data_IF_963915941732
#
_entry.id   IF_963915941732
#
_cell.length_a   1.000
_cell.length_b   1.000
_cell.length_c   1.000
_cell.angle_alpha   90.00
_cell.angle_beta   90.00
_cell.angle_gamma   90.00
#
_symmetry.space_group_name_H-M   'P 1'
#
loop_
_entity.id
_entity.type
_entity.pdbx_description
1 polymer ?
#
# COMPACT_ATOMS: atom_id res chain seq x y z
N UNK A 1 -9.40 -9.23 -0.18
CA UNK A 1 -10.11 -9.03 -1.37
C UNK A 1 -9.54 -7.94 -2.10
N UNK A 2 -8.93 -8.22 -3.67
CA UNK A 2 -8.79 -7.14 -4.21
C UNK A 2 -9.25 -7.34 -5.83
N UNK A 3 -9.69 -5.41 -5.64
CA UNK A 3 -10.47 -5.02 -7.10
C UNK A 3 -9.54 -4.49 -8.14
N UNK A 4 -9.32 -5.17 -8.84
CA UNK A 4 -8.75 -4.46 -10.27
C UNK A 4 -9.36 -4.05 -11.38
N UNK A 5 -9.32 -2.86 -11.34
CA UNK A 5 -9.86 -1.91 -12.34
C UNK A 5 -9.69 -2.25 -13.69
N UNK A 6 -8.19 -2.08 -13.37
CA UNK A 6 -7.42 -1.69 -14.89
C UNK A 6 -6.59 -3.15 -15.31
N UNK A 7 -6.36 -3.55 -14.45
CA UNK A 7 -5.69 -4.91 -15.20
C UNK A 7 -6.60 -6.52 -14.82
N UNK A 8 -6.58 -6.97 -15.68
CA UNK A 8 -7.53 -8.26 -15.45
C UNK A 8 -6.64 -9.71 -14.90
N UNK A 9 -7.80 -10.39 -14.23
CA UNK A 9 -6.83 -11.03 -13.41
C UNK A 9 -5.94 -12.34 -13.32
N UNK A 10 -5.41 -12.49 -14.79
CA UNK A 10 -4.47 -13.30 -15.46
C UNK A 10 -3.13 -12.31 -14.94
N UNK A 11 -3.46 -10.73 -15.48
CA UNK A 11 -1.92 -10.15 -15.77
C UNK A 11 -1.87 -10.34 -14.13
N UNK A 12 -2.51 -10.01 -12.90
CA UNK A 12 -2.45 -9.65 -11.88
C UNK A 12 -1.83 -11.37 -11.04
N UNK A 13 -2.32 -12.14 -11.61
CA UNK A 13 -1.92 -13.49 -11.11
C UNK A 13 0.05 -13.51 -11.72
N UNK A 14 -0.07 -12.95 -12.46
CA UNK A 14 1.18 -13.65 -13.22
C UNK A 14 2.23 -12.55 -12.13
N UNK A 15 1.99 -11.14 -12.06
CA UNK A 15 2.76 -10.42 -11.06
C UNK A 15 2.51 -10.92 -9.56
N UNK A 16 1.78 -11.39 -8.85
CA UNK A 16 2.40 -12.91 -8.16
C UNK A 16 2.65 -13.53 -7.92
N UNK A 17 2.97 -14.40 -8.81
CA UNK A 17 3.83 -15.64 -9.77
C UNK A 17 5.28 -14.71 -9.16
N UNK A 18 5.66 -13.81 -10.17
CA UNK A 18 6.31 -13.15 -10.49
C UNK A 18 7.49 -12.60 -8.90
N UNK A 19 6.41 -12.20 -8.12
CA UNK A 19 6.77 -11.65 -6.88
C UNK A 19 7.17 -12.12 -5.75
N UNK A 20 6.44 -13.68 -5.93
CA UNK A 20 6.70 -14.97 -5.03
C UNK A 20 7.47 -16.07 -5.42
N UNK A 21 7.66 -16.30 -6.81
CA UNK A 21 8.33 -17.48 -7.30
C UNK A 21 9.68 -16.59 -7.57
N UNK A 22 9.89 -15.33 -7.62
CA UNK A 22 11.09 -14.47 -8.37
C UNK A 22 11.51 -14.92 -9.08
N UNK A 23 10.85 -15.18 -10.70
CA UNK A 23 11.18 -15.39 -11.80
C UNK A 23 10.26 -13.71 -12.18
N UNK A 24 10.92 -13.56 -13.41
CA UNK A 24 10.89 -12.15 -14.38
C UNK A 24 9.15 -12.65 -15.13
N UNK A 25 8.54 -11.70 -14.70
CA UNK A 25 7.70 -11.44 -15.63
C UNK A 25 7.38 -11.71 -16.95
N UNK A 26 8.24 -11.37 -17.40
CA UNK A 26 8.34 -11.33 -19.08
C UNK A 26 8.63 -13.16 -19.62
N UNK A 27 9.33 -14.08 -18.56
CA UNK A 27 10.32 -15.38 -18.96
C UNK A 27 8.50 -15.98 -18.20
N UNK A 28 7.83 -15.72 -17.32
CA UNK A 28 6.60 -16.00 -16.98
C UNK A 28 5.85 -16.19 -18.35
N UNK A 29 5.73 -14.93 -18.73
CA UNK A 29 4.70 -14.58 -19.91
C UNK A 29 5.02 -15.25 -21.48
N UNK A 30 6.02 -15.55 -21.90
CA UNK A 30 7.12 -16.49 -22.68
C UNK A 30 7.14 -17.77 -22.60
N UNK A 31 7.19 -18.19 -21.99
CA UNK A 31 7.26 -19.93 -21.49
C UNK A 31 8.88 -19.76 -21.51
N UNK A 32 9.55 -18.69 -21.27
CA UNK A 32 10.94 -18.93 -21.49
C UNK A 32 11.90 -19.04 -19.89
N UNK A 33 11.58 -19.97 -18.95
CA UNK A 33 11.77 -20.28 -17.74
C UNK A 33 13.30 -20.91 -17.80
N UNK A 34 14.20 -21.10 -16.86
CA UNK A 34 15.21 -21.91 -17.09
C UNK A 34 15.13 -23.41 -15.25
N UNK A 35 15.43 -24.32 -15.69
CA UNK A 35 15.52 -25.32 -14.56
C UNK A 35 15.31 -24.66 -13.36
N UNK A 36 16.14 -23.92 -12.61
CA UNK A 36 16.19 -23.53 -11.34
C UNK A 36 14.87 -22.84 -11.34
N UNK A 37 14.36 -21.53 -12.36
CA UNK A 37 13.22 -21.03 -12.31
C UNK A 37 12.09 -21.71 -12.13
N UNK A 38 12.13 -22.76 -12.39
CA UNK A 38 11.06 -23.91 -12.52
C UNK A 38 11.25 -24.87 -11.35
N UNK A 39 11.95 -25.02 -10.72
CA UNK A 39 12.01 -25.30 -9.19
C UNK A 39 11.55 -24.16 -8.66
N UNK A 40 11.61 -22.80 -8.41
CA UNK A 40 11.32 -22.15 -7.83
C UNK A 40 9.85 -21.44 -7.99
N UNK A 41 9.62 -21.65 -9.10
CA UNK A 41 8.04 -21.92 -9.84
C UNK A 41 7.36 -23.09 -8.93
N UNK A 42 7.36 -23.69 -8.63
CA UNK A 42 6.74 -25.21 -8.83
C UNK A 42 7.07 -25.48 -6.68
N UNK A 43 8.00 -24.74 -6.75
CA UNK A 43 7.89 -24.60 -4.47
C UNK A 43 7.44 -24.02 -4.15
N UNK A 44 7.05 -22.25 -4.85
CA UNK A 44 6.24 -21.56 -4.53
C UNK A 44 5.16 -21.39 -4.63
N UNK A 45 4.72 -21.92 -6.01
CA UNK A 45 3.26 -21.58 -6.46
C UNK A 45 2.06 -21.99 -5.60
N UNK A 46 2.31 -23.40 -5.00
CA UNK A 46 1.38 -23.61 -3.50
C UNK A 46 0.75 -22.66 -2.90
N UNK A 47 1.99 -22.16 -2.20
CA UNK A 47 1.54 -20.91 -0.97
C UNK A 47 0.30 -19.85 -2.14
N UNK A 48 0.44 -19.59 -3.42
CA UNK A 48 -0.66 -18.56 -3.51
C UNK A 48 -1.79 -19.08 -4.02
N UNK A 49 -1.91 -20.37 -4.46
CA UNK A 49 -3.29 -21.74 -4.76
C UNK A 49 -3.67 -21.73 -2.93
N UNK A 50 -2.94 -21.59 -2.21
CA UNK A 50 -3.57 -21.97 -0.85
C UNK A 50 -3.68 -20.59 -0.01
N UNK A 51 -3.79 -19.44 -0.81
CA UNK A 51 -3.64 -18.09 -0.21
C UNK A 51 -5.32 -17.80 -0.34
N UNK A 52 -5.83 -16.72 0.76
CA UNK A 52 -7.51 -16.10 0.77
C UNK A 52 -7.44 -15.42 -0.01
N UNK A 53 -7.09 -14.95 -1.59
CA UNK A 53 -6.64 -13.86 -1.79
C UNK A 53 -7.81 -14.25 -3.04
N UNK A 54 -9.09 -13.07 -2.93
CA UNK A 54 -9.91 -12.88 -3.81
C UNK A 54 -10.25 -11.87 -4.84
N UNK A 55 -9.60 -11.96 -5.86
CA UNK A 55 -9.97 -11.42 -7.17
C UNK A 55 -10.80 -10.86 -7.91
N UNK A 56 -11.59 -9.73 -8.19
CA UNK A 56 -12.74 -9.38 -9.00
C UNK A 56 -12.23 -7.90 -10.06
N UNK A 57 -11.81 -8.54 -11.23
CA UNK A 57 -11.49 -7.63 -12.61
C UNK A 57 -12.33 -6.96 -13.46
N UNK A 58 -13.85 -6.13 -12.56
CA UNK A 58 -14.60 -6.21 -12.99
C UNK A 58 -14.43 -4.30 -13.69
N UNK A 59 -14.14 -4.05 -15.20
CA UNK A 59 -14.00 -2.83 -15.38
C UNK A 59 -15.34 -1.37 -14.87
N UNK A 60 -14.85 -0.55 -14.69
CA UNK A 60 -15.34 0.43 -14.12
C UNK A 60 -16.66 0.41 -12.98
N UNK A 61 -16.39 -0.74 -12.51
CA UNK A 61 -16.76 -0.77 -11.14
C UNK A 61 -17.54 0.24 -10.38
N UNK A 62 -18.62 0.00 -10.33
CA UNK A 62 -19.76 1.30 -9.63
C UNK A 62 -19.23 1.13 -7.73
N UNK A 63 -19.67 2.38 -7.31
CA UNK A 63 -19.23 1.87 -5.54
C UNK A 63 -20.50 1.14 -4.69
N UNK A 64 -21.58 1.12 -5.45
CA UNK A 64 -22.80 0.25 -4.94
C UNK A 64 -22.35 -1.12 -5.32
N UNK A 65 -22.05 -1.60 -6.83
CA UNK A 65 -21.54 -3.04 -7.00
C UNK A 65 -20.30 -3.23 -6.27
N UNK A 66 -19.09 -2.45 -5.82
CA UNK A 66 -18.16 -2.53 -5.01
C UNK A 66 -18.63 -3.04 -3.34
N UNK A 67 -19.83 -2.50 -2.99
CA UNK A 67 -20.41 -2.59 -1.49
C UNK A 67 -20.87 -4.02 -1.63
N UNK A 68 -21.65 -3.92 -2.46
CA UNK A 68 -22.36 -5.75 -2.78
C UNK A 68 -21.42 -6.85 -2.52
N UNK A 69 -20.57 -6.37 -3.17
CA UNK A 69 -19.63 -7.93 -3.32
C UNK A 69 -18.57 -7.60 -2.60
N UNK A 70 -18.44 -6.56 -1.73
CA UNK A 70 -17.23 -5.99 -0.42
C UNK A 70 -17.93 -6.98 0.63
N UNK A 71 -19.51 -6.94 1.02
CA UNK A 71 -20.33 -7.54 2.32
C UNK A 71 -20.83 -8.50 2.13
N UNK A 72 -20.45 -9.22 0.40
CA UNK A 72 -20.37 -10.68 0.32
C UNK A 72 -19.60 -11.61 0.78
N UNK A 73 -18.25 -11.14 0.35
CA UNK A 73 -17.02 -11.26 0.92
C UNK A 73 -16.84 -11.75 1.98
N UNK A 74 -16.93 -10.47 2.56
CA UNK A 74 -16.86 -10.25 3.95
C UNK A 74 -17.33 -11.27 4.84
N UNK A 75 -18.72 -11.60 4.45
CA UNK A 75 -19.44 -12.36 5.53
C UNK A 75 -19.12 -13.97 4.76
N UNK A 76 -18.83 -14.55 4.05
CA UNK A 76 -18.95 -15.67 3.33
C UNK A 76 -17.69 -16.47 3.36
N UNK A 77 -16.39 -15.22 3.39
CA UNK A 77 -15.36 -15.40 2.94
C UNK A 77 -14.37 -15.30 3.96
N UNK A 78 -14.74 -14.40 5.06
CA UNK A 78 -14.18 -13.73 5.99
C UNK A 78 -12.93 -12.87 5.88
N UNK A 79 -13.61 -12.33 4.48
CA UNK A 79 -12.08 -11.26 3.65
C UNK A 79 -11.94 -10.14 4.72
N UNK A 80 -10.94 -10.23 5.40
CA UNK A 80 -10.24 -8.55 6.44
C UNK A 80 -9.80 -7.72 6.01
N UNK A 81 -9.13 -7.81 4.73
CA UNK A 81 -8.44 -6.28 4.12
C UNK A 81 -9.35 -6.42 2.24
N UNK A 82 -9.78 -5.00 2.17
CA UNK A 82 -10.00 -4.96 0.78
C UNK A 82 -9.23 -3.72 0.05
N UNK A 83 -8.55 -4.53 -0.92
CA UNK A 83 -7.76 -3.11 -1.77
C UNK A 83 -8.02 -3.27 -3.32
N UNK A 84 -8.15 -1.52 -4.14
CA UNK A 84 -8.75 -1.29 -5.09
C UNK A 84 -7.87 -0.36 -6.05
N UNK A 85 -7.89 -1.11 -6.94
CA UNK A 85 -6.56 -0.30 -8.11
C UNK A 85 -7.49 0.06 -9.14
N UNK A 86 -7.77 1.53 -9.60
CA UNK A 86 -7.83 2.57 -8.90
C UNK A 86 -8.73 3.28 -8.10
N UNK A 87 -8.64 4.48 -7.60
CA UNK A 87 -10.09 5.15 -7.39
C UNK A 87 -10.80 5.63 -8.44
N UNK A 88 -10.29 6.28 -9.12
CA UNK A 88 -10.09 6.77 -10.51
C UNK A 88 -10.86 6.05 -11.71
N UNK A 89 -10.85 5.01 -11.20
CA UNK A 89 -11.73 3.90 -12.30
C UNK A 89 -12.78 3.59 -12.07
N UNK A 90 -13.40 4.40 -10.88
CA UNK A 90 -14.92 4.04 -10.35
C UNK A 90 -15.64 4.81 -10.91
N UNK A 91 -17.11 4.20 -10.76
CA UNK A 91 -17.85 5.60 -10.63
C UNK A 91 -19.04 5.42 -9.85
N UNK A 92 -19.97 6.27 -9.67
CA UNK A 92 -20.37 6.96 -8.78
C UNK A 92 -21.95 7.01 -9.07
N UNK A 93 -22.35 5.56 -10.09
CA UNK A 93 -23.56 5.76 -10.88
C UNK A 93 -25.04 6.13 -9.69
N UNK A 94 -25.67 7.05 -11.04
CA UNK A 94 -27.47 7.52 -10.20
C UNK A 94 -27.35 8.78 -9.93
N UNK A 95 -26.46 9.52 -10.00
CA UNK A 95 -26.12 10.80 -9.58
C UNK A 95 -25.90 11.57 -11.02
N UNK A 96 -25.74 12.69 -11.13
CA UNK A 96 -25.53 13.78 -12.14
C UNK A 96 -24.44 14.59 -11.57
N UNK A 97 -23.10 14.38 -11.44
CA UNK A 97 -21.92 15.23 -11.42
C UNK A 97 -21.96 16.36 -12.18
N UNK A 98 -21.17 17.49 -11.32
CA UNK A 98 -20.75 18.61 -11.85
C UNK A 98 -19.22 18.32 -12.23
N UNK A 99 -18.30 17.69 -11.85
CA UNK A 99 -17.04 17.68 -12.34
C UNK A 99 -16.54 15.87 -11.82
N UNK A 100 -15.82 15.32 -12.29
CA UNK A 100 -15.07 14.36 -11.92
C UNK A 100 -14.57 14.07 -11.11
N UNK A 101 -13.87 15.07 -10.16
CA UNK A 101 -13.19 15.72 -8.85
C UNK A 101 -14.57 15.33 -7.65
N UNK A 102 -15.44 15.72 -8.13
CA UNK A 102 -16.49 15.80 -7.24
C UNK A 102 -17.62 13.98 -6.81
N UNK A 103 -17.53 13.39 -8.18
CA UNK A 103 -17.49 12.35 -8.16
C UNK A 103 -16.57 11.41 -7.26
N UNK A 104 -15.32 11.18 -7.75
CA UNK A 104 -14.05 11.15 -6.67
C UNK A 104 -14.02 11.05 -5.20
N UNK A 105 -14.47 12.32 -5.19
CA UNK A 105 -14.88 12.61 -3.38
C UNK A 105 -15.95 11.74 -2.75
N UNK A 106 -17.11 11.64 -3.50
CA UNK A 106 -18.10 11.02 -3.64
C UNK A 106 -18.24 9.64 -3.13
N UNK A 107 -17.12 8.61 -3.76
CA UNK A 107 -16.72 7.68 -3.99
C UNK A 107 -15.66 7.57 -2.66
N UNK A 108 -14.59 8.37 -1.93
CA UNK A 108 -13.51 8.13 -1.13
C UNK A 108 -15.20 8.05 0.11
N UNK A 109 -15.62 9.50 0.20
CA UNK A 109 -16.76 9.48 0.96
C UNK A 109 -17.63 8.09 1.45
N UNK A 110 -17.62 7.42 0.42
CA UNK A 110 -18.66 6.24 0.42
C UNK A 110 -17.69 4.85 0.69
N UNK A 111 -16.39 4.69 0.53
CA UNK A 111 -15.48 3.43 1.04
C UNK A 111 -15.27 4.19 2.34
N UNK A 112 -15.04 5.25 2.60
CA UNK A 112 -14.70 5.36 4.33
C UNK A 112 -15.90 4.63 5.26
N UNK A 113 -17.40 5.13 4.86
CA UNK A 113 -18.32 4.56 5.28
C UNK A 113 -18.44 2.70 5.35
N UNK A 114 -18.21 2.16 4.07
CA UNK A 114 -18.08 0.81 3.95
C UNK A 114 -17.18 0.43 5.01
N UNK A 115 -15.57 0.99 5.22
CA UNK A 115 -14.53 0.84 6.07
C UNK A 115 -15.14 0.52 7.38
N UNK A 116 -16.09 1.48 7.68
CA UNK A 116 -16.91 1.35 9.01
C UNK A 116 -18.16 0.33 9.09
N UNK A 117 -18.64 0.41 8.29
CA UNK A 117 -19.63 -0.94 8.56
C UNK A 117 -19.36 -2.23 8.02
N UNK A 118 -18.40 -2.72 7.48
CA UNK A 118 -17.59 -3.77 7.40
C UNK A 118 -16.46 -3.71 8.89
N UNK A 119 -15.92 -2.66 9.50
CA UNK A 119 -14.80 -2.80 10.39
C UNK A 119 -13.89 -3.66 9.78
N UNK A 120 -13.53 -3.30 8.46
CA UNK A 120 -11.93 -3.74 7.85
C UNK A 120 -11.55 -2.34 7.14
N UNK A 121 -10.30 -2.73 7.26
CA UNK A 121 -9.24 -1.71 6.13
C UNK A 121 -9.52 -1.72 4.74
N UNK A 122 -9.71 -0.84 4.27
CA UNK A 122 -9.82 -0.36 2.72
C UNK A 122 -8.44 0.42 2.22
N UNK A 123 -7.74 -0.49 1.64
CA UNK A 123 -6.80 -0.26 0.64
C UNK A 123 -6.82 0.13 -0.65
N UNK A 124 -6.97 1.97 -1.02
CA UNK A 124 -7.38 2.33 -2.48
C UNK A 124 -6.10 3.46 -2.82
N UNK A 125 -5.71 2.45 -4.06
CA UNK A 125 -4.64 3.39 -4.77
C UNK A 125 -5.43 4.62 -5.29
N UNK A 126 -4.53 5.37 -5.65
CA UNK A 126 -4.38 6.93 -6.23
C UNK A 126 -3.93 7.32 -7.16
N UNK A 127 -3.90 7.43 -8.09
CA UNK A 127 -3.18 8.36 -9.34
C UNK A 127 -3.03 9.81 -8.67
N UNK A 128 -1.74 9.94 -8.59
CA UNK A 128 -0.94 11.67 -8.48
C UNK A 128 -1.51 12.02 -10.01
N UNK A 129 -1.16 13.82 -9.43
CA UNK A 129 -1.18 14.60 -10.28
C UNK A 129 0.02 14.37 -11.08
N UNK A 130 -0.01 14.60 -12.65
CA UNK A 130 1.69 14.59 -13.29
C UNK A 130 2.13 15.50 -12.93
N UNK A 131 1.61 16.69 -12.36
CA UNK A 131 2.96 18.06 -11.89
C UNK A 131 4.24 17.34 -11.31
N UNK A 132 3.98 16.42 -10.56
CA UNK A 132 5.05 15.90 -9.49
C UNK A 132 6.17 15.40 -10.64
N UNK A 133 5.76 14.82 -11.85
CA UNK A 133 6.68 14.34 -13.14
C UNK A 133 7.69 15.89 -13.52
N UNK A 134 6.94 16.97 -13.46
CA UNK A 134 7.71 18.05 -13.82
C UNK A 134 8.52 18.97 -12.98
N UNK A 135 8.54 18.27 -11.58
CA UNK A 135 9.51 19.08 -10.79
C UNK A 135 10.88 18.40 -10.53
N UNK A 136 11.77 19.20 -10.60
CA UNK A 136 13.15 19.42 -10.85
C UNK A 136 13.65 18.50 -9.45
N UNK A 137 14.86 18.05 -9.51
CA UNK A 137 15.79 17.37 -8.19
C UNK A 137 14.99 16.67 -7.31
N UNK A 138 16.07 15.26 -6.07
CA UNK A 138 15.34 14.70 -5.59
C UNK A 138 13.97 14.99 -4.97
N UNK A 139 13.81 16.01 -4.06
CA UNK A 139 13.33 16.58 -3.33
C UNK A 139 11.56 17.22 -3.72
N UNK A 140 12.10 17.74 -5.01
CA UNK A 140 10.41 18.17 -6.11
C UNK A 140 9.98 16.51 -6.95
N UNK A 141 10.72 16.12 -7.12
CA UNK A 141 10.11 14.52 -7.41
C UNK A 141 9.73 13.63 -6.48
N UNK A 142 9.54 14.07 -4.92
CA UNK A 142 8.99 13.35 -3.64
C UNK A 142 7.58 13.69 -3.80
N UNK A 143 6.62 13.07 -3.87
CA UNK A 143 5.50 12.93 -3.59
C UNK A 143 4.80 13.50 -2.23
N UNK A 144 3.65 14.86 -2.26
CA UNK A 144 3.47 15.52 -1.29
C UNK A 144 1.72 15.77 -1.61
N UNK A 145 0.77 15.83 -0.26
CA UNK A 145 0.24 15.47 -0.18
C UNK A 145 -0.83 16.67 -0.86
N UNK A 146 -0.17 17.75 -0.94
CA UNK A 146 -0.62 18.82 -2.40
C UNK A 146 -0.86 18.01 -4.04
N UNK A 147 -0.54 16.60 -4.46
CA UNK A 147 -0.29 16.24 -5.37
C UNK A 147 -1.78 14.97 -5.75
N UNK A 148 -2.23 15.44 -4.41
CA UNK A 148 -3.71 14.47 -4.61
C UNK A 148 -4.84 15.62 -4.90
N UNK A 149 -4.29 16.93 -5.41
CA UNK A 149 -4.77 18.15 -5.29
C UNK A 149 -6.43 17.97 -6.07
N UNK A 150 -6.21 17.35 -6.93
CA UNK A 150 -7.68 16.91 -7.81
C UNK A 150 -8.84 16.14 -7.03
N UNK A 151 -8.18 15.39 -5.78
CA UNK A 151 -8.87 14.55 -5.08
C UNK A 151 -8.90 15.26 -3.34
N UNK A 152 -8.55 16.82 -3.23
CA UNK A 152 -8.94 16.81 -2.05
C UNK A 152 -9.45 16.39 -0.71
N UNK A 153 -10.92 15.43 -1.32
CA UNK A 153 -11.37 14.93 -0.28
C UNK A 153 -10.98 13.65 0.07
N UNK A 154 -10.49 12.92 -0.76
CA UNK A 154 -9.86 11.78 -0.31
C UNK A 154 -8.28 11.48 0.70
N UNK A 155 -7.86 13.06 0.38
CA UNK A 155 -7.31 13.18 2.09
C UNK A 155 -7.75 13.52 3.03
N UNK A 156 -9.10 13.78 2.66
CA UNK A 156 -9.75 14.11 4.60
C UNK A 156 -10.55 13.18 4.88
N UNK A 157 -10.52 12.30 4.04
CA UNK A 157 -11.59 11.34 4.34
C UNK A 157 -10.56 10.17 4.67
N UNK A 158 -9.42 10.07 4.41
CA UNK A 158 -8.36 8.86 4.85
C UNK A 158 -8.39 8.97 5.89
N UNK A 159 -7.61 7.91 6.53
CA UNK A 159 -7.09 7.71 8.15
C UNK A 159 -5.24 8.25 7.92
N UNK A 160 -4.80 7.17 7.22
CA UNK A 160 -3.60 7.64 6.04
C UNK A 160 -3.26 8.34 5.12
N UNK A 161 -1.97 8.50 4.42
CA UNK A 161 -2.00 8.94 3.29
C UNK A 161 -0.42 8.59 2.83
N UNK A 162 -0.77 6.56 2.01
CA UNK A 162 1.29 6.71 2.01
C UNK A 162 1.49 7.20 0.42
N UNK A 163 2.37 7.41 0.12
CA UNK A 163 3.24 7.28 -1.31
C UNK A 163 4.52 6.37 -1.03
N UNK A 164 4.40 6.08 -2.67
CA UNK A 164 5.24 5.15 -2.61
C UNK A 164 6.47 5.65 -3.52
N UNK A 165 7.07 5.74 -3.12
CA UNK A 165 8.94 6.69 -4.08
C UNK A 165 10.01 6.12 -4.22
N UNK A 166 10.07 6.12 -5.49
CA UNK A 166 10.74 5.35 -6.24
C UNK A 166 12.26 6.75 -7.08
N UNK A 167 13.47 6.88 -6.08
CA UNK A 167 13.94 7.76 -7.31
C UNK A 167 14.19 7.64 -8.60
N UNK A 168 15.01 6.26 -9.09
CA UNK A 168 15.13 5.23 -9.91
C UNK A 168 14.57 5.47 -11.01
N UNK A 169 12.86 5.39 -11.03
CA UNK A 169 12.23 6.13 -11.34
C UNK A 169 12.08 7.22 -12.57
N UNK A 170 12.74 8.08 -11.77
CA UNK A 170 12.84 9.59 -11.98
C UNK A 170 14.60 9.54 -12.61
N UNK A 171 14.82 8.41 -12.84
CA UNK A 171 16.41 8.71 -13.27
C UNK A 171 17.30 9.53 -12.52
N UNK A 172 16.67 9.21 -11.03
CA UNK A 172 17.66 10.01 -9.91
C UNK A 172 18.59 8.74 -9.17
N UNK A 173 20.44 8.62 -9.35
CA UNK A 173 20.61 7.85 -8.95
C UNK A 173 21.27 7.99 -7.70
N UNK A 174 21.81 9.41 -7.10
CA UNK A 174 22.90 9.85 -6.26
C UNK A 174 21.71 10.66 -5.55
N UNK A 175 21.80 10.81 -4.22
CA UNK A 175 21.27 11.72 -3.36
C UNK A 175 22.15 12.77 -3.43
N UNK A 176 22.13 14.06 -2.63
CA UNK A 176 22.95 15.33 -2.34
C UNK A 176 24.63 14.85 -1.47
N UNK A 177 24.74 14.26 -0.84
CA UNK A 177 26.00 13.38 -0.59
C UNK A 177 26.21 12.49 -1.33
N UNK A 178 26.18 11.98 -2.43
CA UNK A 178 26.89 10.82 -3.04
C UNK A 178 26.15 9.67 -3.07
N UNK A 179 25.13 9.43 -1.91
CA UNK A 179 24.75 8.08 -2.00
C UNK A 179 23.94 7.09 -2.88
N UNK A 180 24.04 5.77 -3.48
CA UNK A 180 23.73 5.31 -4.38
C UNK A 180 22.20 5.26 -4.08
N UNK A 181 21.18 5.48 -5.04
CA UNK A 181 19.74 5.43 -4.60
C UNK A 181 18.92 4.58 -5.56
N UNK A 182 19.89 3.61 -6.47
CA UNK A 182 19.58 2.62 -7.33
C UNK A 182 18.89 1.39 -6.29
N UNK A 183 17.77 1.08 -6.77
CA UNK A 183 16.86 -0.34 -6.33
C UNK A 183 16.36 0.11 -4.91
N UNK A 184 16.34 1.70 -4.75
CA UNK A 184 15.50 2.05 -3.47
C UNK A 184 14.40 2.89 -3.27
N UNK A 185 13.70 2.47 -2.51
CA UNK A 185 11.96 2.43 -2.69
C UNK A 185 12.10 3.42 -1.30
N UNK A 186 10.42 4.50 -1.33
CA UNK A 186 10.40 4.79 0.12
C UNK A 186 8.76 4.35 -0.10
N UNK A 187 8.15 4.38 1.44
CA UNK A 187 7.05 4.22 1.64
C UNK A 187 7.22 5.76 2.84
N UNK A 188 6.46 6.58 1.90
CA UNK A 188 5.69 8.30 2.89
C UNK A 188 4.98 7.68 3.72
N UNK A 189 4.50 7.74 4.78
CA UNK A 189 3.64 8.14 5.53
C UNK A 189 3.21 9.70 5.41
N UNK A 190 2.92 10.31 4.60
CA UNK A 190 2.59 11.78 4.31
C UNK A 190 1.11 12.27 5.28
N UNK A 191 0.35 11.35 5.79
CA UNK A 191 -1.10 11.61 6.88
C UNK A 191 -0.74 10.52 7.53
N UNK A 192 -1.41 10.76 8.79
CA UNK A 192 -1.15 9.65 9.58
C UNK A 192 -2.51 9.48 11.04
N UNK A 193 -3.83 10.00 10.98
CA UNK A 193 -4.72 10.71 11.71
C UNK A 193 -4.35 9.87 13.37
N UNK A 194 -3.58 9.18 13.68
CA UNK A 194 -3.56 8.54 15.10
C UNK A 194 -2.35 7.93 15.39
N UNK A 195 -1.17 8.14 14.31
CA UNK A 195 -0.18 8.53 14.86
C UNK A 195 0.79 8.92 14.13
N UNK A 196 2.46 9.25 13.92
CA UNK A 196 3.41 9.94 13.71
C UNK A 196 3.22 9.46 11.61
N UNK A 197 3.69 10.64 11.26
CA UNK A 197 4.27 10.75 10.08
C UNK A 197 6.05 10.36 9.87
N UNK A 198 6.20 9.93 8.95
CA UNK A 198 7.87 9.87 8.69
C UNK A 198 7.82 8.81 7.49
N UNK A 199 9.15 8.47 6.69
CA UNK A 199 9.32 7.47 5.91
C UNK A 199 9.93 5.82 6.35
N UNK A 200 9.75 4.96 5.37
CA UNK A 200 9.95 3.94 5.57
C UNK A 200 11.03 3.52 4.07
N UNK A 201 11.77 3.26 4.30
CA UNK A 201 12.66 2.91 3.11
C UNK A 201 13.09 1.91 3.36
N UNK A 202 12.92 1.19 1.49
CA UNK A 202 12.65 -0.48 1.37
C UNK A 202 14.08 -0.70 0.24
N UNK A 203 14.44 -2.00 0.05
CA UNK A 203 14.78 -2.37 -1.77
C UNK A 203 13.86 -2.56 -2.34
N UNK A 204 13.82 -1.99 -3.61
CA UNK A 204 13.23 -2.58 -4.95
C UNK A 204 14.08 -3.65 -5.67
N UNK A 205 13.43 -4.93 -5.76
CA UNK A 205 13.54 -5.82 -6.99
C UNK A 205 12.95 -5.55 -8.49
N UNK A 206 13.18 -4.73 -8.93
CA UNK A 206 12.35 -3.93 -10.29
C UNK A 206 12.49 -6.17 -10.99
N UNK A 207 12.87 -6.48 -11.57
CA UNK A 207 12.88 -7.67 -12.01
C UNK A 207 11.55 -8.86 -11.71
N UNK A 208 11.11 -8.61 -10.64
CA UNK A 208 9.99 -9.06 -9.60
C UNK A 208 9.04 -8.60 -9.57
N UNK A 209 9.14 -7.17 -9.26
CA UNK A 209 8.41 -5.76 -8.68
C UNK A 209 7.93 -6.20 -7.39
N UNK A 210 8.92 -6.35 -6.89
CA UNK A 210 9.29 -7.02 -5.05
C UNK A 210 9.77 -6.28 -3.96
N UNK A 211 8.93 -5.60 -3.34
CA UNK A 211 10.22 -4.68 -2.09
C UNK A 211 10.38 -5.40 -1.06
N UNK A 212 11.58 -5.35 -0.56
CA UNK A 212 12.15 -6.39 0.57
C UNK A 212 12.22 -5.47 1.73
N UNK A 213 12.86 -5.72 2.79
CA UNK A 213 13.73 -4.94 3.91
C UNK A 213 15.17 -4.39 3.32
N UNK A 214 15.36 -3.32 3.36
CA UNK A 214 16.51 -3.33 2.73
C UNK A 214 17.84 -3.86 4.04
N UNK A 215 18.97 -4.76 3.20
CA UNK A 215 20.17 -5.29 3.80
C UNK A 215 20.79 -4.27 4.77
N UNK A 216 21.55 -4.75 6.13
CA UNK A 216 22.02 -3.79 7.00
C UNK A 216 23.24 -3.31 6.45
N UNK A 217 24.05 -3.63 5.73
CA UNK A 217 25.23 -2.68 5.16
C UNK A 217 24.71 -2.23 3.90
N UNK A 218 23.66 -1.52 3.57
CA UNK A 218 22.54 -0.30 2.76
C UNK A 218 22.10 0.62 3.96
N UNK A 219 21.66 0.31 5.29
CA UNK A 219 21.36 0.78 6.05
C UNK A 219 22.76 2.02 6.24
N UNK A 220 23.52 1.12 7.02
CA UNK A 220 24.94 2.28 7.58
C UNK A 220 25.34 2.86 6.54
N UNK A 221 25.12 2.76 5.18
CA UNK A 221 25.29 3.79 4.20
C UNK A 221 24.34 5.20 4.06
N UNK A 222 23.03 4.96 4.53
CA UNK A 222 21.69 5.58 4.34
C UNK A 222 21.93 6.61 5.42
N UNK A 223 23.01 7.04 5.93
CA UNK A 223 23.15 7.86 6.86
C UNK A 223 22.21 9.22 6.53
N UNK A 224 21.44 9.08 7.71
CA UNK A 224 20.38 10.52 7.99
C UNK A 224 19.52 10.72 6.93
N UNK A 225 18.92 9.77 5.76
CA UNK A 225 17.89 10.33 5.24
C UNK A 225 16.73 10.02 6.42
N UNK A 226 16.44 11.37 7.02
CA UNK A 226 15.52 11.41 8.33
C UNK A 226 14.14 10.44 8.38
N UNK A 227 14.12 9.18 8.19
CA UNK A 227 13.28 8.28 8.36
C UNK A 227 13.79 6.92 9.83
N UNK A 228 12.75 7.79 10.70
CA UNK A 228 12.82 6.42 12.07
C UNK A 228 12.43 5.18 12.03
N UNK A 229 13.51 3.83 11.29
CA UNK A 229 12.89 2.74 11.36
C UNK A 229 12.35 2.20 12.17
N UNK A 230 11.17 2.20 11.87
CA UNK A 230 9.95 1.44 12.83
C UNK A 230 10.10 -0.26 12.62
N UNK A 231 10.75 -0.95 13.40
CA UNK A 231 11.11 -2.14 13.53
C UNK A 231 9.21 -2.68 13.81
N UNK A 232 9.38 -3.78 12.54
CA UNK A 232 7.75 -4.20 12.57
C UNK A 232 7.94 -4.84 14.15
N UNK A 233 6.63 -4.88 14.92
CA UNK A 233 6.97 -5.74 16.16
C UNK A 233 6.03 -7.33 15.53
N UNK A 234 5.46 -6.96 14.34
CA UNK A 234 5.12 -8.61 13.79
C UNK A 234 6.19 -9.80 13.96
N UNK A 235 7.59 -9.47 13.57
CA UNK A 235 8.54 -10.30 13.70
C UNK A 235 9.76 -10.73 14.78
N UNK A 236 8.85 -10.13 15.55
CA UNK A 236 10.10 -10.43 16.97
C UNK A 236 9.04 -11.02 17.58
N UNK A 237 9.59 -12.51 17.51
CA UNK A 237 9.39 -13.79 18.46
C UNK A 237 9.62 -13.74 20.04
N UNK A 238 9.22 -12.92 21.24
CA UNK A 238 9.74 -12.77 22.31
C UNK A 238 8.07 -12.33 22.65
N UNK A 239 7.11 -13.46 23.03
CA UNK A 239 6.25 -13.20 23.88
C UNK A 239 6.44 -13.25 25.19
N UNK A 240 6.68 -11.89 25.60
CA UNK A 240 6.81 -11.31 27.06
C UNK A 240 5.22 -9.91 26.90
N UNK A 241 4.26 -10.67 27.78
CA UNK A 241 2.56 -9.81 28.03
C UNK A 241 3.56 -8.55 28.73
N UNK A 242 2.85 -7.55 28.42
CA UNK A 242 3.23 -6.33 29.30
C UNK A 242 2.67 -6.71 30.84
N UNK A 243 3.66 -5.81 32.24
CA UNK A 243 3.53 -6.24 33.02
C UNK A 243 2.11 -5.29 33.48
N UNK A 244 1.05 -6.59 34.01
CA UNK A 244 -0.01 -6.05 34.38
C UNK A 244 -0.23 -5.04 35.47
N UNK A 245 -0.21 -3.97 35.28
CA UNK A 245 -0.70 -2.70 36.35
C UNK A 245 -2.26 -3.26 36.84
N UNK A 246 -2.22 -3.39 37.89
CA UNK A 246 -3.39 -3.54 38.90
C UNK A 246 -4.03 -2.67 39.28
N UNK A 247 -4.70 -2.15 38.91
CA UNK A 247 -5.79 -0.92 39.12
C UNK A 247 -6.14 -0.58 40.30
N UNK A 248 -5.63 -1.13 41.42
CA UNK A 248 -6.13 -1.46 42.98
C UNK A 248 -4.94 -0.26 43.74
N UNK A 249 -3.50 -0.14 43.01
CA UNK A 249 -2.70 0.70 43.49
C UNK A 249 -2.75 2.16 43.14
N UNK A 250 -3.60 3.05 43.10
CA UNK A 250 -4.04 4.69 43.69
C UNK A 250 -3.82 4.96 44.99
N UNK A 251 -2.88 5.38 45.58
CA UNK A 251 -3.29 6.34 46.95
C UNK A 251 -3.75 6.95 46.95
N UNK A 252 -5.05 6.69 47.55
CA UNK A 252 -6.23 7.79 48.13
C UNK A 252 -5.74 9.23 49.06
N UNK A 253 -5.05 10.36 48.27
CA UNK A 253 -4.47 11.12 49.24
C UNK A 253 -5.63 11.98 49.95
N UNK A 254 -5.64 12.19 51.06
CA UNK A 254 -7.24 12.65 51.96
C UNK A 254 -7.10 13.95 51.58
N UNK A 255 -8.65 14.53 51.82
CA UNK A 255 -8.48 16.24 51.29
C UNK A 255 -7.94 16.74 52.43
N UNK A 256 -7.60 18.23 51.92
CA UNK A 256 -7.54 18.79 53.40
C UNK A 256 -8.88 19.56 53.80
N UNK A 257 -8.92 19.79 54.60
CA UNK A 257 -10.28 20.26 55.67
C UNK A 257 -11.41 21.67 55.06
#
# INVERSE_FOLDING_TARGET
AFFSLEMNNVQLVNRLISNVCEVEGRKILNGQLDDEEWKRLDANVGKLQNSPIYVDDTAGMSIFELRTKARRLVREKGVKVIMIDYLQLMNANGARFGSRQEEVSTISRSLKGLAKELNIPILALSQLNRTVENRDGLDGKRPQLSDLRESGAIEQDADMVLFVHRPEYYHIYQDDHGNDLRGMAQVIIAKHRKGATGDVTLTFKGAFTRFENPDESRMSNAGDIGGEIVGSRLNGGDDVPPPFIDPGAIPVSEPPF
#
